data_IF_544870760448
#
_entry.id   IF_544870760448
#
_cell.length_a   1.000
_cell.length_b   1.000
_cell.length_c   1.000
_cell.angle_alpha   90.00
_cell.angle_beta   90.00
_cell.angle_gamma   90.00
#
_symmetry.space_group_name_H-M   'P 1'
#
loop_
_entity.id
_entity.type
_entity.pdbx_description
1 polymer ?
#
# COMPACT_ATOMS: atom_id res chain seq x y z
N UNK A 1 37.05 8.64 -30.76
CA UNK A 1 35.21 7.68 -30.32
C UNK A 1 34.91 7.11 -31.38
N UNK A 2 33.92 6.32 -31.21
CA UNK A 2 33.82 5.37 -32.14
C UNK A 2 32.12 4.99 -31.64
N UNK A 3 31.14 5.14 -32.60
CA UNK A 3 29.79 5.09 -32.15
C UNK A 3 29.35 3.70 -32.28
N UNK A 4 28.84 3.34 -31.41
CA UNK A 4 28.69 1.87 -31.50
C UNK A 4 26.99 1.68 -31.54
N UNK A 5 26.54 2.06 -31.14
CA UNK A 5 24.85 2.37 -31.34
C UNK A 5 23.91 3.81 -31.09
N UNK A 6 23.22 3.96 -31.72
CA UNK A 6 22.41 5.11 -31.37
C UNK A 6 21.05 4.83 -31.75
N UNK A 7 20.42 5.50 -30.83
CA UNK A 7 18.37 5.21 -30.81
C UNK A 7 18.11 7.08 -30.71
N UNK A 8 16.81 6.98 -31.46
CA UNK A 8 16.54 8.45 -31.23
C UNK A 8 14.79 8.24 -31.21
N UNK A 9 14.23 8.55 -30.11
CA UNK A 9 13.09 8.53 -29.47
C UNK A 9 12.49 9.97 -29.55
N UNK A 10 11.16 10.04 -30.23
CA UNK A 10 10.15 11.30 -30.11
C UNK A 10 8.92 11.03 -29.37
N UNK A 11 8.59 12.51 -29.07
CA UNK A 11 7.16 12.48 -28.23
C UNK A 11 6.28 13.47 -28.80
N UNK A 12 5.35 13.55 -28.91
CA UNK A 12 4.10 14.05 -29.44
C UNK A 12 3.21 14.71 -28.95
N UNK A 13 2.97 15.63 -27.90
CA UNK A 13 1.32 15.58 -27.38
C UNK A 13 1.44 17.06 -26.98
N UNK A 14 -0.11 17.16 -27.44
CA UNK A 14 -0.45 18.54 -27.47
C UNK A 14 0.23 19.84 -28.65
N UNK A 15 1.33 20.84 -27.93
CA UNK A 15 1.96 21.65 -28.83
C UNK A 15 3.66 21.18 -28.29
N UNK A 16 3.87 20.26 -27.86
CA UNK A 16 5.04 20.11 -27.61
C UNK A 16 5.63 18.45 -28.37
N UNK A 17 6.83 19.04 -29.43
CA UNK A 17 7.24 18.01 -30.15
C UNK A 17 8.89 17.38 -29.24
N UNK A 18 8.94 16.58 -28.64
CA UNK A 18 10.07 16.15 -27.97
C UNK A 18 11.26 15.55 -28.50
N UNK A 19 12.31 15.54 -28.63
CA UNK A 19 13.35 14.37 -29.20
C UNK A 19 14.01 13.53 -28.00
N UNK A 20 14.55 12.83 -28.02
CA UNK A 20 15.54 12.39 -27.37
C UNK A 20 16.60 11.44 -27.51
N UNK A 21 17.66 11.13 -28.05
CA UNK A 21 19.02 10.60 -28.92
C UNK A 21 19.40 10.10 -27.24
N UNK A 22 19.99 8.71 -27.72
CA UNK A 22 20.62 8.04 -26.62
C UNK A 22 21.92 7.33 -28.12
N UNK A 23 23.57 7.80 -27.25
CA UNK A 23 24.33 7.19 -28.37
C UNK A 23 25.68 6.50 -27.23
N UNK A 24 25.90 5.28 -27.30
CA UNK A 24 26.45 4.13 -27.24
C UNK A 24 27.60 4.45 -27.82
N UNK A 25 29.08 5.28 -27.40
CA UNK A 25 30.48 5.29 -27.91
C UNK A 25 31.74 4.68 -27.17
N UNK A 26 32.16 4.12 -27.95
CA UNK A 26 34.01 3.36 -27.84
C UNK A 26 34.96 4.51 -27.57
N UNK A 27 35.32 4.59 -26.17
CA UNK A 27 36.53 5.97 -25.91
C UNK A 27 37.80 4.94 -26.12
N UNK A 28 38.16 3.90 -25.77
CA UNK A 28 39.20 3.52 -25.63
C UNK A 28 38.96 1.61 -25.70
N UNK A 29 40.25 0.66 -25.90
CA UNK A 29 39.89 -0.56 -25.44
C UNK A 29 38.93 -1.10 -24.50
N UNK A 30 37.85 -1.50 -24.99
CA UNK A 30 36.94 -1.97 -24.23
C UNK A 30 36.12 -0.90 -23.06
N UNK A 31 36.61 0.10 -23.37
CA UNK A 31 35.69 1.58 -22.60
C UNK A 31 34.80 1.80 -23.56
N UNK A 32 33.32 2.41 -23.09
CA UNK A 32 32.68 2.85 -23.12
C UNK A 32 31.59 3.95 -22.34
N UNK A 33 31.19 4.84 -23.14
CA UNK A 33 30.24 6.07 -22.84
C UNK A 33 28.65 5.72 -22.80
N UNK A 34 27.69 6.42 -22.36
CA UNK A 34 26.47 6.34 -22.57
C UNK A 34 26.28 7.89 -22.85
N UNK A 35 26.30 8.97 -24.07
CA UNK A 35 25.52 10.07 -24.09
C UNK A 35 24.40 10.24 -24.46
N UNK A 36 23.89 11.20 -23.80
CA UNK A 36 22.33 11.46 -24.66
C UNK A 36 21.90 12.92 -24.92
N UNK A 37 21.48 13.48 -25.78
CA UNK A 37 20.91 14.67 -26.29
C UNK A 37 19.29 14.87 -26.18
N UNK A 38 18.54 16.04 -25.89
CA UNK A 38 17.13 16.11 -25.81
C UNK A 38 16.71 17.57 -25.58
N UNK A 39 15.80 17.76 -26.21
CA UNK A 39 15.35 18.90 -26.61
C UNK A 39 13.99 18.98 -27.88
N UNK A 40 13.65 20.22 -27.92
CA UNK A 40 12.27 20.14 -29.04
C UNK A 40 13.20 20.06 -30.46
N UNK A 41 12.39 19.12 -31.23
CA UNK A 41 12.11 18.89 -32.48
C UNK A 41 12.43 20.37 -33.47
N UNK A 42 13.99 19.78 -33.93
CA UNK A 42 14.25 21.07 -34.87
C UNK A 42 15.06 22.19 -34.22
N UNK A 43 15.33 22.36 -33.06
CA UNK A 43 15.95 23.25 -32.04
C UNK A 43 17.23 22.75 -32.18
N UNK A 44 18.31 23.31 -31.12
CA UNK A 44 19.56 23.20 -30.43
C UNK A 44 19.43 22.00 -29.11
N UNK A 45 19.84 21.00 -29.31
CA UNK A 45 19.54 19.52 -28.37
C UNK A 45 20.66 19.92 -27.10
N UNK A 46 20.43 19.98 -25.79
CA UNK A 46 20.85 20.24 -25.14
C UNK A 46 21.77 18.55 -24.66
N UNK A 47 22.96 18.56 -24.48
CA UNK A 47 23.65 17.16 -24.80
C UNK A 47 24.04 16.83 -22.64
N UNK A 48 24.40 15.63 -22.33
CA UNK A 48 24.78 14.94 -21.31
C UNK A 48 25.21 13.50 -21.48
N UNK A 49 26.18 13.03 -20.20
CA UNK A 49 26.79 11.91 -20.27
C UNK A 49 25.84 11.29 -19.09
N UNK A 50 25.69 9.95 -19.05
CA UNK A 50 25.09 9.18 -18.33
C UNK A 50 26.17 8.02 -17.70
N UNK A 51 27.17 8.15 -17.93
CA UNK A 51 28.55 7.98 -17.67
C UNK A 51 29.55 8.82 -17.30
N UNK A 52 29.87 9.28 -15.48
CA UNK A 52 30.73 9.71 -15.05
C UNK A 52 32.04 9.48 -15.34
N UNK A 53 32.17 8.06 -15.67
CA UNK A 53 33.83 7.45 -16.19
C UNK A 53 32.88 5.98 -17.13
N UNK A 54 34.14 5.74 -18.12
CA UNK A 54 34.05 4.63 -19.15
C UNK A 54 34.15 3.52 -18.47
N UNK A 55 33.12 2.40 -18.84
CA UNK A 55 32.22 1.78 -18.65
C UNK A 55 32.57 0.67 -19.51
N UNK A 56 32.54 -0.54 -18.47
CA UNK A 56 32.94 -2.24 -19.70
C UNK A 56 31.84 -2.35 -20.84
N UNK A 57 31.61 -2.85 -22.32
CA UNK A 57 30.58 -3.42 -23.07
C UNK A 57 29.45 -3.20 -22.43
N UNK A 58 29.44 -4.56 -21.86
CA UNK A 58 28.03 -4.84 -21.01
C UNK A 58 27.57 -4.13 -19.87
N UNK A 59 27.90 -3.56 -19.57
CA UNK A 59 28.03 -2.54 -18.56
C UNK A 59 26.97 -1.07 -18.74
N UNK A 60 27.71 -0.91 -20.52
CA UNK A 60 27.24 0.28 -21.37
C UNK A 60 26.34 0.27 -22.09
N UNK A 61 25.82 -1.09 -22.65
CA UNK A 61 24.80 -1.91 -23.05
C UNK A 61 23.55 -1.75 -22.69
N UNK A 62 23.74 -2.27 -21.10
CA UNK A 62 22.68 -2.27 -20.10
C UNK A 62 22.58 -0.62 -19.96
N UNK A 63 23.22 0.29 -19.65
CA UNK A 63 22.72 1.64 -18.97
C UNK A 63 22.20 2.26 -20.64
N UNK A 64 22.69 1.67 -21.69
CA UNK A 64 21.74 2.16 -22.90
C UNK A 64 20.68 1.86 -22.70
N UNK A 65 20.25 0.40 -22.97
CA UNK A 65 18.61 0.20 -23.23
C UNK A 65 17.95 0.21 -21.48
N UNK A 66 18.40 0.46 -20.68
CA UNK A 66 17.70 1.33 -19.59
C UNK A 66 17.27 2.60 -19.64
N UNK A 67 18.06 3.53 -20.11
CA UNK A 67 17.99 4.52 -21.00
C UNK A 67 16.47 4.58 -22.04
N UNK A 68 17.03 3.58 -22.95
CA UNK A 68 15.54 3.58 -23.79
C UNK A 68 14.63 2.98 -23.50
N UNK A 69 14.44 2.33 -22.36
CA UNK A 69 13.24 1.30 -21.72
C UNK A 69 12.37 2.63 -20.65
N UNK A 70 12.97 3.26 -20.06
CA UNK A 70 12.94 4.41 -19.30
C UNK A 70 12.39 5.48 -19.67
N UNK A 71 12.62 6.11 -21.11
CA UNK A 71 11.77 6.59 -22.48
C UNK A 71 11.02 6.24 -23.15
N UNK A 72 10.53 5.29 -23.26
CA UNK A 72 9.57 4.33 -23.90
C UNK A 72 8.05 4.52 -22.80
N UNK A 73 8.52 3.77 -21.66
CA UNK A 73 7.57 3.80 -20.65
C UNK A 73 7.16 5.31 -20.01
N UNK A 74 7.59 6.68 -21.03
CA UNK A 74 7.15 8.00 -20.97
C UNK A 74 6.79 8.52 -21.96
N UNK A 75 6.17 7.47 -22.35
CA UNK A 75 5.60 8.04 -23.74
C UNK A 75 6.24 8.10 -25.28
N UNK A 76 7.70 7.98 -25.11
CA UNK A 76 8.32 8.38 -26.82
C UNK A 76 8.01 7.07 -27.24
N UNK A 77 8.28 7.35 -28.80
CA UNK A 77 8.36 6.21 -29.18
C UNK A 77 9.53 6.26 -30.41
N UNK A 78 9.75 4.98 -31.25
CA UNK A 78 10.86 4.69 -31.84
C UNK A 78 10.82 5.10 -33.20
N UNK A 79 11.85 5.87 -33.98
CA UNK A 79 11.74 5.92 -35.38
C UNK A 79 12.78 5.20 -36.16
N UNK A 80 12.29 3.89 -36.40
CA UNK A 80 12.85 3.11 -37.28
C UNK A 80 14.71 3.01 -38.06
N UNK A 81 14.71 1.84 -38.49
CA UNK A 81 15.93 1.64 -39.22
C UNK A 81 15.96 -0.33 -39.49
N UNK A 82 15.63 -0.99 -39.87
CA UNK A 82 16.32 -1.98 -41.42
C UNK A 82 17.57 -2.81 -41.17
N UNK A 83 17.09 -4.53 -41.63
CA UNK A 83 17.41 -5.53 -41.98
C UNK A 83 18.59 -5.83 -42.61
N UNK A 84 18.98 -7.41 -42.72
CA UNK A 84 18.74 -8.99 -42.73
C UNK A 84 20.09 -9.51 -42.40
N UNK A 85 20.27 -10.67 -42.51
CA UNK A 85 19.87 -12.08 -41.80
C UNK A 85 21.01 -13.20 -41.30
N UNK A 86 20.32 -14.06 -40.50
CA UNK A 86 21.30 -15.06 -40.17
C UNK A 86 20.96 -15.83 -38.73
N UNK A 87 20.51 -17.09 -38.52
CA UNK A 87 20.27 -17.99 -38.09
C UNK A 87 21.21 -17.80 -36.50
N UNK A 88 20.47 -17.76 -35.13
CA UNK A 88 20.62 -18.64 -34.01
C UNK A 88 19.07 -18.56 -32.98
N UNK A 89 17.95 -19.57 -32.80
CA UNK A 89 17.42 -18.95 -31.99
C UNK A 89 18.00 -19.09 -30.44
N UNK A 90 17.45 -17.91 -29.89
CA UNK A 90 17.31 -17.72 -28.69
C UNK A 90 15.75 -17.09 -28.50
N UNK A 91 15.69 -17.73 -27.77
CA UNK A 91 13.95 -17.96 -26.89
C UNK A 91 13.30 -16.16 -27.17
N UNK A 92 12.39 -15.96 -27.76
CA UNK A 92 11.38 -15.15 -27.20
C UNK A 92 10.96 -14.95 -26.07
N UNK A 93 11.68 -14.22 -25.15
CA UNK A 93 10.86 -13.86 -24.15
C UNK A 93 9.94 -12.28 -24.18
N UNK A 94 8.99 -12.24 -25.44
CA UNK A 94 7.72 -12.38 -24.95
C UNK A 94 6.93 -12.10 -23.39
N UNK A 95 6.91 -10.87 -22.78
CA UNK A 95 6.28 -11.20 -21.23
C UNK A 95 4.86 -11.79 -21.26
N UNK A 96 4.54 -12.91 -22.20
CA UNK A 96 3.95 -13.47 -22.16
C UNK A 96 3.87 -14.28 -20.79
N UNK A 97 2.63 -14.41 -19.77
CA UNK A 97 2.74 -15.56 -18.39
C UNK A 97 4.05 -16.45 -18.75
N UNK A 98 4.80 -16.28 -17.56
CA UNK A 98 4.89 -17.52 -16.38
C UNK A 98 4.68 -17.13 -15.34
N UNK A 99 3.42 -17.39 -14.66
CA UNK A 99 3.04 -18.41 -13.95
C UNK A 99 2.41 -19.90 -13.87
N UNK A 100 2.73 -20.44 -14.93
CA UNK A 100 2.50 -22.08 -14.93
C UNK A 100 2.70 -23.06 -13.91
N UNK A 101 3.63 -23.14 -12.58
CA UNK A 101 3.58 -23.66 -11.90
C UNK A 101 2.83 -23.67 -10.65
N UNK A 102 3.07 -21.93 -10.32
CA UNK A 102 2.67 -21.24 -8.66
C UNK A 102 0.96 -21.07 -9.07
N UNK A 103 0.75 -20.03 -10.21
CA UNK A 103 -0.63 -19.87 -10.12
C UNK A 103 -1.31 -21.02 -10.94
N UNK A 104 -1.04 -22.29 -11.63
CA UNK A 104 -2.00 -22.74 -11.38
C UNK A 104 -1.56 -24.00 -10.34
N UNK A 105 -0.74 -23.98 -9.60
CA UNK A 105 -0.95 -24.75 -7.99
C UNK A 105 -1.72 -23.90 -7.53
N UNK A 106 -1.65 -22.49 -7.32
CA UNK A 106 -2.57 -22.02 -6.65
C UNK A 106 -4.40 -21.93 -6.78
N UNK A 107 -4.38 -22.34 -7.99
CA UNK A 107 -5.92 -22.17 -8.76
C UNK A 107 -6.75 -23.73 -8.51
N UNK A 108 -5.29 -25.24 -8.73
CA UNK A 108 -5.93 -26.16 -8.05
C UNK A 108 -6.46 -26.02 -7.01
N UNK A 109 -5.50 -25.53 -5.65
CA UNK A 109 -6.22 -25.36 -4.05
C UNK A 109 -7.10 -24.46 -4.07
N UNK A 110 -7.56 -23.79 -5.20
CA UNK A 110 -8.71 -22.95 -4.78
C UNK A 110 -10.02 -23.62 -5.05
N UNK A 111 -10.31 -25.11 -5.42
CA UNK A 111 -11.22 -25.73 -6.01
C UNK A 111 -11.28 -26.49 -4.95
N UNK A 112 -10.17 -26.54 -3.42
CA UNK A 112 -10.76 -27.78 -2.58
C UNK A 112 -11.36 -26.92 -1.71
N UNK A 113 -12.69 -26.78 -1.24
CA UNK A 113 -13.21 -26.23 -0.04
C UNK A 113 -13.06 -26.79 1.13
N UNK A 114 -12.46 -27.89 1.33
CA UNK A 114 -12.12 -28.40 2.02
C UNK A 114 -11.11 -28.22 3.08
N UNK A 115 -10.48 -27.37 2.05
CA UNK A 115 -8.94 -26.69 2.62
C UNK A 115 -9.26 -25.24 3.78
N UNK A 116 -8.32 -25.80 4.89
CA UNK A 116 -8.55 -25.25 5.98
C UNK A 116 -7.74 -23.75 5.97
N UNK A 117 -6.79 -23.84 4.85
CA UNK A 117 -6.22 -22.37 4.73
C UNK A 117 -6.98 -21.77 3.33
N UNK A 118 -8.29 -21.93 3.16
CA UNK A 118 -8.71 -21.64 2.15
C UNK A 118 -9.30 -19.81 2.06
N UNK A 119 -9.15 -19.22 3.38
CA UNK A 119 -9.20 -17.82 3.37
C UNK A 119 -7.97 -17.03 3.08
N UNK A 120 -6.87 -18.10 3.67
CA UNK A 120 -5.56 -17.45 2.92
C UNK A 120 -4.67 -17.51 1.64
N UNK A 121 -5.66 -18.72 1.07
CA UNK A 121 -4.89 -19.08 -0.20
C UNK A 121 -6.17 -17.83 -0.96
N UNK A 122 -7.21 -17.41 -0.81
CA UNK A 122 -7.91 -16.11 -1.67
C UNK A 122 -7.02 -14.88 -1.37
N UNK A 123 -7.00 -14.63 0.07
CA UNK A 123 -6.26 -13.32 -0.03
C UNK A 123 -5.18 -13.57 -0.75
N UNK A 124 -3.92 -14.76 -0.23
CA UNK A 124 -2.92 -14.75 -1.45
C UNK A 124 -3.27 -14.45 -2.58
N UNK A 125 -4.06 -15.08 -3.65
CA UNK A 125 -4.43 -14.78 -4.89
C UNK A 125 -4.64 -13.46 -5.36
N UNK A 126 -5.42 -12.52 -4.38
CA UNK A 126 -5.72 -10.86 -4.32
C UNK A 126 -4.50 -10.13 -4.46
N UNK A 127 -3.63 -10.50 -3.41
CA UNK A 127 -2.18 -10.03 -3.24
C UNK A 127 -1.18 -10.53 -5.00
N UNK A 128 -1.60 -11.12 -5.26
CA UNK A 128 -0.64 -11.65 -6.46
C UNK A 128 -1.20 -11.21 -7.72
N UNK A 129 -2.36 -10.95 -7.67
CA UNK A 129 -3.48 -10.09 -8.48
C UNK A 129 -3.53 -11.11 -9.85
N UNK A 130 -4.14 -12.07 -9.46
CA UNK A 130 -4.24 -13.38 -10.46
C UNK A 130 -5.49 -13.21 -11.28
N UNK A 131 -5.62 -12.69 -12.27
CA UNK A 131 -6.83 -12.28 -13.65
C UNK A 131 -7.55 -13.97 -13.83
N UNK A 132 -6.82 -14.78 -13.99
CA UNK A 132 -6.75 -16.32 -14.23
C UNK A 132 -7.52 -17.01 -13.21
N UNK A 133 -7.65 -16.40 -11.66
CA UNK A 133 -8.45 -16.74 -10.82
C UNK A 133 -10.41 -16.53 -10.87
N UNK A 134 -10.03 -15.53 -11.12
CA UNK A 134 -11.55 -14.57 -11.45
C UNK A 134 -12.62 -15.71 -11.02
N UNK A 135 -12.72 -16.61 -12.66
CA UNK A 135 -13.75 -17.49 -12.53
C UNK A 135 -14.37 -18.29 -11.37
N UNK A 136 -13.26 -18.81 -10.66
CA UNK A 136 -13.14 -19.55 -9.82
C UNK A 136 -13.84 -18.93 -8.68
N UNK A 137 -12.91 -17.67 -8.37
CA UNK A 137 -13.72 -16.93 -6.99
C UNK A 137 -15.04 -16.21 -7.06
N UNK A 138 -15.42 -16.64 -8.12
CA UNK A 138 -16.91 -15.89 -8.61
C UNK A 138 -17.83 -17.14 -7.84
N UNK A 139 -17.57 -18.22 -8.77
CA UNK A 139 -18.13 -19.40 -8.53
C UNK A 139 -18.19 -19.86 -6.62
N UNK A 140 -16.98 -19.70 -6.09
CA UNK A 140 -16.66 -20.01 -4.84
C UNK A 140 -17.73 -18.97 -3.71
N UNK A 141 -17.86 -17.35 -4.59
CA UNK A 141 -18.63 -16.19 -3.60
C UNK A 141 -19.59 -16.57 -3.95
N UNK A 142 -20.59 -17.38 -4.93
CA UNK A 142 -22.02 -17.63 -5.09
C UNK A 142 -22.03 -19.02 -3.97
N UNK A 143 -21.37 -20.15 -3.84
CA UNK A 143 -21.51 -20.54 -2.59
C UNK A 143 -21.42 -20.57 -1.40
N UNK A 144 -20.81 -19.84 -1.32
CA UNK A 144 -20.13 -18.96 0.24
C UNK A 144 -21.39 -18.09 0.47
N UNK A 145 -21.67 -17.17 0.19
CA UNK A 145 -23.34 -16.35 -0.11
C UNK A 145 -24.00 -17.58 0.50
N UNK A 146 -24.16 -18.61 -0.15
CA UNK A 146 -25.59 -19.18 0.33
C UNK A 146 -25.33 -19.96 1.80
N UNK A 147 -23.91 -20.10 1.85
CA UNK A 147 -23.50 -20.91 3.37
C UNK A 147 -23.32 -19.56 4.24
N UNK A 148 -23.78 -18.83 4.45
CA UNK A 148 -23.74 -17.98 5.80
C UNK A 148 -22.64 -17.56 5.96
N UNK A 149 -21.32 -17.66 5.40
CA UNK A 149 -19.71 -17.40 5.58
C UNK A 149 -19.29 -15.88 5.24
N UNK A 150 -19.36 -15.08 6.26
CA UNK A 150 -19.09 -14.05 6.35
C UNK A 150 -17.61 -13.07 6.02
N UNK A 151 -16.57 -14.21 6.93
CA UNK A 151 -15.30 -13.65 6.72
C UNK A 151 -14.84 -14.11 5.15
N UNK A 152 -15.39 -15.27 4.56
CA UNK A 152 -14.75 -16.20 3.90
C UNK A 152 -15.68 -15.05 2.39
N UNK A 153 -16.61 -14.58 2.90
CA UNK A 153 -17.20 -13.61 1.30
C UNK A 153 -16.57 -12.31 1.47
N UNK A 154 -16.24 -11.63 2.47
CA UNK A 154 -15.07 -10.12 2.55
C UNK A 154 -13.76 -10.89 2.24
N UNK A 155 -13.24 -12.31 2.39
CA UNK A 155 -11.90 -12.40 1.58
C UNK A 155 -11.80 -12.16 0.19
N UNK A 156 -13.29 -13.20 -0.56
CA UNK A 156 -13.38 -13.09 -1.98
C UNK A 156 -13.78 -11.53 -2.72
N UNK A 157 -14.62 -10.67 -1.89
CA UNK A 157 -15.01 -9.48 -2.50
C UNK A 157 -13.33 -8.99 -2.40
N UNK A 158 -12.61 -8.76 -1.50
CA UNK A 158 -11.44 -8.49 -1.27
C UNK A 158 -10.44 -8.69 -2.33
N UNK A 159 -10.29 -9.96 -2.66
CA UNK A 159 -9.31 -10.59 -3.56
C UNK A 159 -10.07 -10.72 -5.38
N UNK A 160 -11.20 -10.16 -5.54
CA UNK A 160 -11.67 -10.22 -6.56
C UNK A 160 -12.11 -8.79 -7.03
N UNK A 161 -11.64 -7.66 -6.14
CA UNK A 161 -11.52 -6.14 -6.53
C UNK A 161 -10.24 -6.24 -6.78
N UNK A 162 -9.32 -6.95 -6.31
CA UNK A 162 -7.06 -6.86 -6.56
C UNK A 162 -6.63 -7.46 -7.55
N UNK A 163 -7.83 -9.00 -7.98
CA UNK A 163 -7.59 -9.32 -9.68
C UNK A 163 -7.67 -8.44 -10.96
N UNK A 164 -8.45 -7.06 -10.64
CA UNK A 164 -8.02 -5.67 -11.83
C UNK A 164 -9.00 -6.14 -12.86
N UNK A 165 -9.88 -7.05 -12.73
CA UNK A 165 -10.73 -7.87 -14.02
C UNK A 165 -12.15 -7.57 -13.91
N UNK A 166 -12.25 -7.12 -15.13
CA UNK A 166 -13.89 -6.40 -15.14
C UNK A 166 -14.84 -7.46 -15.22
N UNK A 167 -14.35 -8.49 -15.63
CA UNK A 167 -15.36 -9.67 -15.42
C UNK A 167 -15.83 -9.74 -13.98
N UNK A 168 -14.98 -9.42 -12.44
CA UNK A 168 -15.91 -9.11 -11.51
C UNK A 168 -16.40 -8.55 -10.67
N UNK A 169 -16.96 -7.58 -11.76
CA UNK A 169 -18.06 -6.63 -11.80
C UNK A 169 -19.28 -6.90 -11.00
N UNK A 170 -19.91 -7.76 -11.68
CA UNK A 170 -20.98 -8.55 -11.67
C UNK A 170 -21.40 -8.96 -10.08
N UNK A 171 -20.45 -9.89 -9.90
CA UNK A 171 -20.08 -10.63 -8.27
C UNK A 171 -19.77 -9.22 -7.41
N UNK A 172 -19.21 -8.50 -7.72
CA UNK A 172 -19.09 -7.21 -6.60
C UNK A 172 -19.73 -6.72 -6.49
N UNK A 173 -21.01 -6.06 -7.47
CA UNK A 173 -22.32 -5.57 -7.85
C UNK A 173 -23.15 -5.95 -6.56
N UNK A 174 -23.25 -7.49 -6.52
CA UNK A 174 -23.96 -8.34 -5.70
C UNK A 174 -23.67 -8.17 -4.28
N UNK A 175 -22.46 -8.48 -4.30
CA UNK A 175 -21.65 -8.61 -2.78
C UNK A 175 -21.99 -6.64 -2.11
N UNK A 176 -22.07 -6.23 -2.89
CA UNK A 176 -21.81 -4.42 -2.34
C UNK A 176 -23.63 -4.55 -1.79
N UNK A 177 -24.41 -5.06 -2.77
CA UNK A 177 -25.99 -4.78 -2.55
C UNK A 177 -26.58 -5.77 -1.59
N UNK A 178 -26.01 -7.10 -1.37
CA UNK A 178 -26.34 -8.01 -0.76
C UNK A 178 -25.59 -8.90 -0.17
N UNK A 179 -24.17 -8.53 0.27
CA UNK A 179 -23.34 -9.00 1.10
C UNK A 179 -23.54 -8.96 2.53
N UNK A 180 -23.05 -10.41 3.34
CA UNK A 180 -23.66 -10.56 4.39
C UNK A 180 -23.47 -9.78 5.71
N UNK A 181 -22.49 -8.88 5.71
CA UNK A 181 -22.24 -7.86 6.40
C UNK A 181 -21.54 -6.26 6.05
N UNK A 182 -21.54 -5.20 6.32
CA UNK A 182 -21.22 -3.79 6.30
C UNK A 182 -19.27 -4.07 5.75
N UNK A 183 -18.82 -5.00 6.31
CA UNK A 183 -17.56 -5.14 5.95
C UNK A 183 -17.53 -5.60 4.66
N UNK A 184 -18.11 -6.20 4.23
CA UNK A 184 -18.16 -7.16 2.65
C UNK A 184 -18.59 -5.94 1.76
N UNK A 185 -20.31 -5.31 2.04
CA UNK A 185 -20.51 -4.20 1.53
C UNK A 185 -19.65 -3.40 0.71
N UNK A 186 -18.52 -2.70 1.38
CA UNK A 186 -18.12 -2.27 1.38
C UNK A 186 -16.52 -2.01 1.13
N UNK A 187 -16.51 -3.56 1.57
CA UNK A 187 -14.93 -4.11 0.40
C UNK A 187 -15.32 -3.83 -1.22
N UNK A 188 -16.63 -4.43 -1.27
CA UNK A 188 -16.89 -4.65 -2.82
C UNK A 188 -17.15 -3.63 -3.34
N UNK A 189 -18.04 -2.59 -3.10
CA UNK A 189 -17.86 -0.77 -3.17
C UNK A 189 -16.29 -0.44 -3.48
N UNK A 190 -15.18 -0.36 -3.01
CA UNK A 190 -13.65 -0.08 -3.09
C UNK A 190 -13.59 -1.34 -4.38
N UNK A 191 -14.00 -2.37 -4.55
CA UNK A 191 -13.68 -2.87 -5.79
C UNK A 191 -14.19 -2.76 -7.12
N UNK A 192 -15.51 -1.86 -6.70
CA UNK A 192 -15.99 -1.54 -7.78
C UNK A 192 -15.83 -0.61 -8.37
N UNK A 193 -15.78 0.55 -7.53
CA UNK A 193 -14.74 2.10 -7.80
C UNK A 193 -13.44 2.24 -8.56
N UNK A 194 -12.82 0.65 -8.57
CA UNK A 194 -11.79 0.34 -8.90
C UNK A 194 -11.94 -0.46 -10.42
N UNK A 195 -12.99 -1.09 -11.05
CA UNK A 195 -13.03 -2.43 -12.10
C UNK A 195 -14.15 -1.58 -12.76
N UNK A 196 -15.31 -0.66 -12.09
CA UNK A 196 -16.18 -0.34 -13.09
C UNK A 196 -16.25 0.60 -14.16
N UNK A 197 -16.95 0.81 -15.49
CA UNK A 197 -16.32 1.22 -16.38
C UNK A 197 -17.09 2.91 -15.76
N UNK A 198 -16.51 3.88 -16.67
CA UNK A 198 -16.62 5.06 -15.83
C UNK A 198 -18.03 5.50 -15.55
N UNK A 199 -18.83 5.63 -16.33
CA UNK A 199 -20.76 5.83 -15.97
C UNK A 199 -21.11 5.43 -14.73
N UNK A 200 -20.26 3.81 -14.30
CA UNK A 200 -21.15 2.97 -13.54
C UNK A 200 -20.23 3.65 -11.83
N UNK A 201 -18.85 3.82 -12.43
CA UNK A 201 -18.03 4.95 -11.44
C UNK A 201 -18.94 5.97 -10.79
N UNK A 202 -19.04 6.77 -11.61
CA UNK A 202 -19.88 8.44 -11.58
C UNK A 202 -21.13 8.28 -10.44
N UNK A 203 -21.80 7.08 -11.05
CA UNK A 203 -23.47 6.29 -10.38
C UNK A 203 -22.93 6.48 -9.28
N UNK A 204 -22.39 5.43 -8.99
CA UNK A 204 -21.49 5.28 -7.47
C UNK A 204 -20.95 6.12 -6.82
N UNK A 205 -19.94 7.34 -7.24
CA UNK A 205 -19.63 7.84 -6.28
C UNK A 205 -21.01 8.93 -6.03
N UNK A 206 -21.45 9.08 -7.27
CA UNK A 206 -23.25 10.17 -7.22
C UNK A 206 -23.51 9.56 -6.16
N UNK A 207 -24.30 8.48 -5.57
CA UNK A 207 -25.08 8.19 -4.52
C UNK A 207 -23.79 8.31 -3.59
N UNK A 208 -22.69 7.78 -3.34
CA UNK A 208 -22.06 8.49 -1.97
C UNK A 208 -22.30 9.57 -1.85
N UNK A 209 -22.03 10.30 -2.72
CA UNK A 209 -22.24 12.40 -2.23
C UNK A 209 -23.98 12.44 -1.85
N UNK A 210 -24.89 11.29 -2.15
CA UNK A 210 -26.32 11.38 -1.76
C UNK A 210 -26.30 11.08 -0.46
N UNK A 211 -25.53 10.65 0.31
CA UNK A 211 -25.58 10.02 0.98
C UNK A 211 -24.53 10.51 2.30
N UNK A 212 -24.03 12.01 1.63
CA UNK A 212 -23.56 12.94 2.95
C UNK A 212 -24.32 13.88 3.51
N UNK A 213 -24.28 14.19 4.51
CA UNK A 213 -25.29 15.51 4.94
C UNK A 213 -25.08 16.50 4.31
N UNK A 214 -26.44 16.85 4.24
CA UNK A 214 -26.89 17.97 3.41
C UNK A 214 -25.66 19.51 3.04
N UNK A 215 -24.92 19.80 4.61
CA UNK A 215 -24.03 20.47 5.22
C UNK A 215 -22.61 20.16 3.99
N UNK A 216 -22.32 18.76 4.35
CA UNK A 216 -20.94 18.67 3.82
C UNK A 216 -21.02 18.59 2.32
N UNK A 217 -22.16 17.80 1.99
CA UNK A 217 -22.51 17.28 0.18
C UNK A 217 -22.50 19.20 -0.52
N UNK A 218 -23.17 20.12 0.36
CA UNK A 218 -22.85 21.47 -0.56
C UNK A 218 -21.59 22.07 -0.34
N UNK A 219 -20.40 21.64 0.22
CA UNK A 219 -19.04 22.19 0.33
C UNK A 219 -17.77 21.43 -0.28
N UNK A 220 -18.33 20.23 -1.14
CA UNK A 220 -17.36 19.65 -1.55
C UNK A 220 -16.45 20.09 -2.39
N UNK A 221 -16.72 21.53 -3.07
CA UNK A 221 -15.87 22.09 -3.81
C UNK A 221 -14.85 23.07 -3.01
N UNK A 222 -15.28 23.46 -1.70
CA UNK A 222 -14.57 24.45 -1.34
C UNK A 222 -13.90 23.66 0.49
N UNK A 223 -12.38 24.07 0.44
CA UNK A 223 -12.04 23.46 0.91
C UNK A 223 -11.90 23.86 2.89
N UNK A 224 -12.31 25.45 2.71
CA UNK A 224 -12.68 26.12 4.54
C UNK A 224 -14.08 25.27 4.50
N UNK A 225 -14.93 25.32 3.75
CA UNK A 225 -16.50 25.01 4.24
C UNK A 225 -16.73 23.49 3.97
N UNK A 226 -15.95 23.07 3.39
CA UNK A 226 -15.87 21.66 4.28
C UNK A 226 -15.34 21.10 5.22
N UNK A 227 -14.23 21.84 5.40
CA UNK A 227 -13.66 21.48 6.58
C UNK A 227 -14.66 21.65 7.78
N UNK A 228 -14.74 23.19 8.01
CA UNK A 228 -15.43 23.49 8.58
C UNK A 228 -17.56 22.58 9.27
N UNK A 229 -17.68 22.48 8.03
CA UNK A 229 -19.02 21.11 8.20
C UNK A 229 -18.71 20.01 8.46
N UNK A 230 -17.61 19.62 8.17
CA UNK A 230 -17.20 18.46 9.14
C UNK A 230 -16.90 18.23 10.27
N UNK A 231 -15.94 19.10 10.92
CA UNK A 231 -15.89 19.28 12.61
C UNK A 231 -17.28 19.74 12.79
N UNK A 232 -18.26 20.34 12.26
CA UNK A 232 -19.61 20.75 13.15
C UNK A 232 -20.44 19.49 12.75
N UNK A 233 -20.29 18.86 12.18
CA UNK A 233 -20.94 17.24 12.08
C UNK A 233 -20.10 16.36 12.87
N UNK A 234 -18.76 16.49 12.80
CA UNK A 234 -18.20 15.36 13.80
C UNK A 234 -18.64 15.70 15.63
N UNK A 235 -18.69 16.75 15.73
CA UNK A 235 -18.83 17.44 16.85
C UNK A 235 -20.61 16.91 17.53
N UNK A 236 -21.25 17.17 16.71
CA UNK A 236 -23.16 16.77 16.95
C UNK A 236 -23.52 15.45 16.27
N UNK A 237 -22.74 14.44 16.13
CA UNK A 237 -23.03 13.43 15.42
C UNK A 237 -23.08 12.04 16.43
N UNK A 238 -23.91 11.09 16.32
CA UNK A 238 -23.86 9.66 16.80
C UNK A 238 -22.67 9.00 16.02
N UNK A 239 -22.05 7.65 16.79
CA UNK A 239 -21.43 6.49 16.68
C UNK A 239 -21.66 6.56 14.46
N UNK A 240 -23.27 6.78 14.34
CA UNK A 240 -22.93 6.57 12.75
C UNK A 240 -22.56 7.30 12.19
N UNK A 241 -22.97 8.45 12.66
CA UNK A 241 -22.83 9.82 11.91
C UNK A 241 -20.91 10.09 11.39
N UNK A 242 -19.97 9.41 12.41
CA UNK A 242 -18.88 9.41 11.72
C UNK A 242 -18.44 8.58 9.92
N UNK A 243 -19.41 7.51 9.75
CA UNK A 243 -19.05 7.38 8.37
C UNK A 243 -18.87 8.10 7.57
N UNK A 244 -18.54 9.14 7.71
CA UNK A 244 -18.48 10.67 6.65
C UNK A 244 -17.06 10.35 6.44
N UNK A 245 -16.53 10.14 6.89
CA UNK A 245 -14.81 9.88 7.28
C UNK A 245 -14.82 9.20 5.78
N UNK A 246 -15.24 7.75 5.71
CA UNK A 246 -15.23 6.74 5.07
C UNK A 246 -16.19 7.08 3.72
N UNK A 247 -16.79 8.22 3.70
CA UNK A 247 -17.27 8.29 2.25
C UNK A 247 -16.40 9.59 1.64
N UNK A 248 -16.00 10.01 2.58
CA UNK A 248 -14.73 11.35 1.93
C UNK A 248 -13.44 10.53 1.37
N UNK A 249 -12.95 9.38 2.12
CA UNK A 249 -12.08 8.81 1.10
C UNK A 249 -12.47 8.02 0.20
N UNK A 250 -13.56 7.27 -0.10
CA UNK A 250 -14.12 6.87 -1.16
C UNK A 250 -13.92 7.69 -2.01
N UNK A 251 -14.79 9.42 -1.96
CA UNK A 251 -14.34 10.47 -3.04
C UNK A 251 -13.26 11.00 -3.42
N UNK A 252 -11.85 10.53 -2.36
CA UNK A 252 -11.05 11.35 -2.57
C UNK A 252 -10.30 11.22 -3.95
N UNK A 253 -10.80 10.12 -4.56
CA UNK A 253 -9.79 10.12 -5.63
C UNK A 253 -10.60 11.05 -6.99
N UNK A 254 -11.71 11.47 -6.84
CA UNK A 254 -12.26 12.24 -7.56
C UNK A 254 -12.84 13.76 -7.43
N UNK A 255 -12.74 13.99 -5.89
CA UNK A 255 -12.83 15.43 -5.69
C UNK A 255 -11.69 15.28 -4.58
N UNK A 256 -10.41 16.50 -5.27
CA UNK A 256 -9.49 17.04 -5.05
C UNK A 256 -9.68 17.94 -3.53
N UNK A 257 -10.95 18.60 -3.23
CA UNK A 257 -11.23 19.02 -1.89
C UNK A 257 -11.18 18.01 -0.75
N UNK A 258 -12.58 17.22 -1.20
CA UNK A 258 -12.51 15.94 0.29
C UNK A 258 -10.92 15.30 0.34
N UNK A 259 -10.26 14.94 -0.52
CA UNK A 259 -8.95 14.42 -0.27
C UNK A 259 -7.94 15.64 -0.02
N UNK A 260 -7.97 17.01 -0.05
CA UNK A 260 -6.94 17.79 0.40
C UNK A 260 -7.62 17.80 2.34
N UNK A 261 -9.13 18.28 2.64
CA UNK A 261 -9.50 17.93 4.21
C UNK A 261 -9.43 16.37 4.75
N UNK A 262 -9.72 15.46 4.06
CA UNK A 262 -9.49 14.11 4.65
C UNK A 262 -7.93 13.71 5.22
N UNK A 263 -6.64 14.40 4.33
CA UNK A 263 -5.64 14.29 5.01
C UNK A 263 -4.98 15.23 5.83
N UNK A 264 -5.83 16.54 5.97
CA UNK A 264 -5.58 17.44 7.30
C UNK A 264 -6.49 17.02 8.42
N UNK A 265 -7.63 16.48 7.92
CA UNK A 265 -8.24 15.40 9.46
C UNK A 265 -7.36 14.57 9.68
N UNK A 266 -6.51 13.60 9.30
CA UNK A 266 -5.94 12.20 9.33
C UNK A 266 -4.60 12.47 9.99
N UNK A 267 -4.69 14.00 10.02
CA UNK A 267 -3.38 13.88 10.31
C UNK A 267 -3.46 14.18 12.05
N UNK A 268 -4.54 14.88 12.73
CA UNK A 268 -5.03 15.10 14.38
C UNK A 268 -5.95 14.26 14.42
N UNK A 269 -6.73 13.52 14.02
CA UNK A 269 -7.61 13.20 14.29
C UNK A 269 -7.63 12.05 15.44
N UNK A 270 -8.35 12.19 16.34
CA UNK A 270 -8.20 10.91 17.71
C UNK A 270 -8.06 9.71 17.52
N UNK A 271 -7.27 8.58 17.94
CA UNK A 271 -7.58 7.60 17.56
C UNK A 271 -8.16 6.89 19.15
N UNK A 272 -9.69 7.20 18.85
CA UNK A 272 -10.69 7.01 20.17
C UNK A 272 -11.75 6.72 19.94
N UNK A 273 -12.46 6.03 20.55
CA UNK A 273 -14.01 5.55 19.98
C UNK A 273 -14.54 6.66 19.16
N UNK A 274 -15.19 5.83 18.35
CA UNK A 274 -16.19 6.54 17.22
C UNK A 274 -15.07 6.43 15.79
N UNK A 275 -14.51 7.43 16.17
CA UNK A 275 -13.11 7.87 15.11
C UNK A 275 -12.39 6.56 14.69
N UNK A 276 -11.73 6.03 15.66
CA UNK A 276 -10.26 4.41 15.58
C UNK A 276 -11.07 3.69 14.18
N UNK A 277 -12.53 3.19 14.50
CA UNK A 277 -12.70 2.66 13.62
C UNK A 277 -13.27 3.09 11.96
N UNK A 278 -13.43 3.72 12.01
CA UNK A 278 -13.27 4.46 10.56
C UNK A 278 -11.72 5.06 9.84
N UNK A 279 -11.05 4.97 10.77
CA UNK A 279 -9.56 5.51 10.55
C UNK A 279 -8.78 4.13 10.28
N UNK A 280 -9.30 3.06 10.93
CA UNK A 280 -8.95 2.01 10.85
C UNK A 280 -9.21 0.95 9.33
N UNK A 281 -10.38 1.57 9.18
CA UNK A 281 -11.12 1.19 7.65
C UNK A 281 -10.63 1.98 6.76
N UNK A 282 -10.24 2.88 6.93
CA UNK A 282 -9.81 3.83 5.96
C UNK A 282 -7.72 3.64 5.74
N UNK A 283 -7.50 2.88 6.45
CA UNK A 283 -6.26 2.32 6.50
C UNK A 283 -6.35 0.98 5.91
N UNK A 284 -7.18 0.14 5.74
CA UNK A 284 -7.45 -0.88 5.01
C UNK A 284 -7.83 -0.32 3.09
N UNK A 285 -8.60 0.66 2.84
CA UNK A 285 -8.71 1.02 2.09
C UNK A 285 -7.59 1.60 1.11
N UNK A 286 -6.51 2.12 1.80
CA UNK A 286 -5.73 3.01 1.24
C UNK A 286 -4.22 1.41 1.43
N UNK A 287 -4.71 0.61 1.86
CA UNK A 287 -3.94 -0.51 1.60
C UNK A 287 -4.07 -1.12 0.31
N UNK A 288 -5.22 -1.38 0.47
CA UNK A 288 -5.87 -1.96 -1.14
C UNK A 288 -5.74 -0.93 -2.42
N UNK A 289 -6.10 0.07 -2.21
CA UNK A 289 -5.75 0.84 -3.13
C UNK A 289 -4.30 1.44 -3.52
N UNK A 290 -3.44 0.98 -2.49
CA UNK A 290 -2.19 1.52 -2.76
C UNK A 290 -1.82 2.77 -2.51
N UNK A 291 -2.97 3.95 -1.60
CA UNK A 291 -2.60 4.74 -1.63
C UNK A 291 -1.34 5.15 -0.23
N UNK A 292 -0.15 5.38 -1.15
CA UNK A 292 1.15 5.72 -0.52
C UNK A 292 0.96 6.93 0.62
N UNK A 293 0.22 8.09 0.07
CA UNK A 293 0.44 9.05 1.17
C UNK A 293 -0.78 8.70 2.60
N UNK A 294 -1.93 8.20 2.29
CA UNK A 294 -2.81 7.94 3.45
C UNK A 294 -2.25 6.69 4.19
N UNK A 295 -1.51 5.74 3.60
CA UNK A 295 -0.98 4.45 4.25
C UNK A 295 0.55 5.48 5.03
N UNK A 296 1.36 5.76 4.46
CA UNK A 296 2.70 6.40 5.39
C UNK A 296 2.26 7.26 6.65
N UNK A 297 0.95 8.22 6.05
CA UNK A 297 0.48 9.11 7.18
C UNK A 297 0.04 8.26 8.45
N UNK A 298 -1.26 7.44 8.13
CA UNK A 298 -1.65 6.41 9.37
C UNK A 298 -0.42 5.54 9.79
N UNK A 299 0.21 4.75 9.14
CA UNK A 299 1.79 4.34 9.38
C UNK A 299 2.01 4.85 10.69
N UNK A 300 2.51 6.07 10.37
CA UNK A 300 3.11 6.82 11.26
C UNK A 300 2.39 7.39 12.72
N UNK A 301 0.96 7.79 12.56
CA UNK A 301 0.14 7.37 13.29
C UNK A 301 0.02 6.84 14.48
N UNK A 302 0.15 5.78 13.84
CA UNK A 302 0.13 4.26 14.28
C UNK A 302 1.78 3.88 15.51
N UNK A 303 3.35 4.78 14.84
CA UNK A 303 4.15 4.36 15.72
C UNK A 303 4.13 5.53 16.76
N UNK A 304 3.72 6.67 16.15
CA UNK A 304 3.73 7.84 17.18
C UNK A 304 2.67 7.98 18.42
N UNK A 305 1.40 7.73 18.30
CA UNK A 305 0.36 6.99 19.04
C UNK A 305 -0.01 6.51 20.28
N UNK A 306 0.37 6.99 21.14
CA UNK A 306 -0.11 6.45 22.63
C UNK A 306 -1.28 5.35 22.08
N UNK A 307 -1.23 4.36 22.81
CA UNK A 307 -2.02 3.12 23.27
C UNK A 307 -3.68 3.70 23.93
N UNK A 308 -4.59 3.59 23.77
CA UNK A 308 -5.89 4.47 24.68
C UNK A 308 -5.89 3.80 25.78
N UNK A 309 -6.06 2.27 25.59
CA UNK A 309 -5.46 1.53 26.98
C UNK A 309 -4.82 0.28 26.96
N UNK A 310 -4.48 -0.18 27.95
CA UNK A 310 -3.65 -1.34 27.67
C UNK A 310 -3.86 -2.83 28.60
N UNK A 311 -3.85 -3.84 27.89
CA UNK A 311 -4.11 -5.01 27.79
C UNK A 311 -2.95 -5.78 27.91
N UNK A 312 -2.84 -6.43 29.55
CA UNK A 312 -1.82 -7.48 30.34
C UNK A 312 -1.64 -8.56 29.39
N UNK A 313 -0.13 -8.87 29.35
CA UNK A 313 0.23 -10.12 28.73
C UNK A 313 0.27 -11.07 29.22
N UNK A 314 -0.08 -11.24 30.81
CA UNK A 314 -0.82 -12.16 31.31
C UNK A 314 -1.88 -13.01 31.18
N UNK A 315 -2.68 -12.18 30.24
CA UNK A 315 -4.39 -12.51 30.32
C UNK A 315 -5.18 -12.02 31.07
N UNK A 316 -6.66 -11.45 30.68
CA UNK A 316 -7.34 -11.08 31.27
C UNK A 316 -8.71 -10.07 30.83
N UNK A 317 -10.16 -10.45 30.69
CA UNK A 317 -11.08 -9.72 30.51
C UNK A 317 -11.09 -8.84 30.88
N UNK A 318 -10.82 -8.19 31.92
CA UNK A 318 -11.24 -6.66 32.55
C UNK A 318 -10.39 -5.78 31.97
N UNK A 319 -10.75 -4.57 31.96
CA UNK A 319 -9.75 -3.36 30.89
C UNK A 319 -10.01 -2.66 32.11
N UNK A 320 -9.13 -1.39 32.47
CA UNK A 320 -9.90 0.05 32.98
C UNK A 320 -10.28 0.99 31.41
N UNK A 321 -11.37 1.46 31.92
CA UNK A 321 -12.24 2.58 31.28
C UNK A 321 -10.98 3.80 30.64
N UNK A 322 -10.56 4.25 29.68
CA UNK A 322 -9.69 5.49 29.81
C UNK A 322 -10.41 6.80 29.92
N UNK A 323 -9.59 7.59 30.76
CA UNK A 323 -10.57 8.90 31.53
C UNK A 323 -11.88 8.37 32.73
N UNK A 324 -11.85 7.20 32.99
CA UNK A 324 -13.31 6.39 33.78
C UNK A 324 -12.67 6.58 35.33
N UNK A 325 -11.48 6.85 35.50
CA UNK A 325 -10.92 6.99 37.13
C UNK A 325 -10.45 5.10 37.06
N UNK A 326 -11.14 4.51 38.01
CA UNK A 326 -11.27 3.41 38.59
C UNK A 326 -11.82 2.33 38.02
N UNK A 327 -12.80 2.79 37.15
CA UNK A 327 -13.65 2.07 36.49
C UNK A 327 -13.52 0.93 35.53
N UNK A 328 -13.66 -0.36 35.78
CA UNK A 328 -12.93 -1.46 34.85
C UNK A 328 -14.46 -1.98 34.16
N UNK A 329 -14.28 -2.79 32.97
CA UNK A 329 -15.32 -3.45 31.66
C UNK A 329 -14.42 -4.34 31.18
N UNK A 330 -15.42 -5.25 31.59
CA UNK A 330 -15.34 -6.90 30.30
C UNK A 330 -15.16 -6.31 28.95
N UNK A 331 -14.22 -6.51 28.39
CA UNK A 331 -13.28 -5.98 27.67
C UNK A 331 -14.30 -6.98 26.00
N UNK A 332 -14.09 -7.54 26.29
CA UNK A 332 -15.22 -8.83 25.43
C UNK A 332 -16.68 -8.79 25.11
N UNK A 333 -17.20 -8.21 26.45
CA UNK A 333 -18.86 -7.46 26.30
C UNK A 333 -18.63 -5.96 25.90
N UNK A 334 -17.71 -5.57 26.37
CA UNK A 334 -17.96 -3.58 25.90
C UNK A 334 -17.47 -4.12 24.49
N UNK A 335 -16.37 -4.66 23.30
CA UNK A 335 -16.11 -4.17 22.70
C UNK A 335 -16.86 -4.22 21.20
N UNK A 336 -18.23 -5.26 21.81
CA UNK A 336 -19.42 -5.56 20.69
C UNK A 336 -20.18 -4.44 20.92
N UNK A 337 -20.56 -3.66 21.80
CA UNK A 337 -21.25 -2.57 21.58
C UNK A 337 -21.10 -1.22 20.75
N UNK A 338 -22.44 -1.22 19.83
CA UNK A 338 -22.25 0.28 19.11
C UNK A 338 -21.44 1.47 19.75
N UNK A 339 -21.89 1.78 20.95
CA UNK A 339 -21.40 2.79 21.56
C UNK A 339 -20.08 2.78 22.47
N UNK A 340 -19.30 1.51 21.90
CA UNK A 340 -18.13 0.96 23.18
C UNK A 340 -16.76 2.03 23.08
N UNK A 341 -16.71 1.97 24.43
CA UNK A 341 -15.75 2.95 24.82
C UNK A 341 -14.37 2.81 24.80
N UNK A 342 -14.39 1.77 24.48
CA UNK A 342 -12.61 0.76 24.23
C UNK A 342 -12.50 1.04 22.57
N UNK A 343 -11.28 1.72 22.25
CA UNK A 343 -10.52 1.82 21.15
C UNK A 343 -8.95 1.77 20.82
N UNK A 344 -8.81 1.09 20.15
CA UNK A 344 -7.20 1.34 19.99
C UNK A 344 -5.99 0.84 21.27
N UNK A 345 -6.39 -0.45 21.79
CA UNK A 345 -5.29 -0.96 22.77
C UNK A 345 -3.97 -1.03 21.88
N UNK A 346 -3.10 -1.20 23.32
CA UNK A 346 -1.38 -1.79 22.82
C UNK A 346 -1.43 -2.44 22.05
N UNK A 347 -2.16 -3.55 21.91
CA UNK A 347 -2.41 -5.01 21.09
C UNK A 347 -2.83 -4.46 19.60
N UNK A 348 -3.51 -3.87 19.08
CA UNK A 348 -4.12 -3.07 18.24
C UNK A 348 -2.99 -2.58 17.64
N UNK A 349 -2.44 -1.28 18.78
CA UNK A 349 -1.72 -0.80 17.90
C UNK A 349 -0.26 -1.67 17.07
N UNK A 350 0.16 -2.74 18.48
CA UNK A 350 1.02 -3.72 17.59
C UNK A 350 0.68 -4.15 16.77
N UNK A 351 -0.27 -4.26 16.20
CA UNK A 351 -0.94 -5.60 15.22
C UNK A 351 -0.74 -4.04 13.92
N UNK A 352 -1.15 -3.13 13.96
CA UNK A 352 -1.23 -2.18 12.60
C UNK A 352 0.18 -1.43 12.15
N UNK A 353 1.10 -1.93 12.97
CA UNK A 353 2.53 -1.69 13.38
C UNK A 353 2.79 -2.78 12.45
N UNK A 354 3.08 -3.54 12.57
CA UNK A 354 3.26 -5.20 12.04
C UNK A 354 2.64 -5.45 10.52
N UNK A 355 1.42 -5.06 10.69
CA UNK A 355 0.44 -4.99 9.15
C UNK A 355 1.03 -3.82 8.42
N UNK A 356 1.57 -2.61 8.74
CA UNK A 356 2.46 -2.06 7.91
C UNK A 356 3.06 -2.33 7.29
N UNK A 357 4.51 -2.82 8.03
CA UNK A 357 5.74 -3.94 7.87
C UNK A 357 5.20 -4.74 6.44
N UNK A 358 4.15 -5.89 7.14
CA UNK A 358 3.70 -7.31 6.22
C UNK A 358 3.32 -7.03 4.90
N UNK A 359 2.62 -5.58 4.85
CA UNK A 359 2.16 -5.18 3.46
C UNK A 359 3.29 -4.50 2.61
N UNK A 360 4.29 -3.81 3.33
CA UNK A 360 5.77 -3.58 2.04
C UNK A 360 6.29 -4.60 2.09
N UNK A 361 6.37 -5.65 3.26
CA UNK A 361 7.01 -6.85 2.54
C UNK A 361 6.59 -7.69 1.95
N UNK A 362 5.29 -8.00 2.06
CA UNK A 362 4.52 -9.10 1.05
C UNK A 362 4.86 -8.24 -0.55
N UNK A 363 4.55 -6.53 -0.79
CA UNK A 363 5.22 -5.80 -2.14
C UNK A 363 6.40 -6.40 -2.22
N UNK A 364 7.52 -6.23 -1.93
CA UNK A 364 8.44 -6.52 -2.06
C UNK A 364 9.04 -8.11 -2.16
N UNK A 365 8.48 -9.11 -1.79
CA UNK A 365 8.22 -10.17 -1.86
C UNK A 365 7.77 -11.31 -3.18
N UNK A 366 7.02 -10.18 -3.93
CA UNK A 366 6.42 -10.59 -4.98
C UNK A 366 6.90 -9.28 -6.12
N UNK A 367 7.93 -8.84 -5.96
CA UNK A 367 8.42 -7.48 -6.91
C UNK A 367 7.46 -6.47 -7.48
N UNK A 368 6.31 -6.57 -6.73
CA UNK A 368 5.45 -5.30 -6.85
C UNK A 368 5.93 -3.96 -7.22
N UNK A 369 6.02 -3.48 -8.34
CA UNK A 369 6.42 -1.18 -8.63
C UNK A 369 5.86 -0.64 -7.32
N UNK A 370 4.24 -0.89 -6.93
CA UNK A 370 3.74 -0.25 -5.95
C UNK A 370 4.69 -0.26 -4.35
N UNK A 371 5.91 -1.30 -4.23
CA UNK A 371 6.66 -1.25 -3.38
C UNK A 371 7.31 0.06 -2.96
N UNK A 372 7.66 0.70 -4.20
CA UNK A 372 8.55 2.16 -3.92
C UNK A 372 7.72 3.34 -3.40
N UNK A 373 6.72 3.52 -4.06
CA UNK A 373 5.68 4.55 -3.78
C UNK A 373 5.30 4.16 -2.40
N UNK A 374 4.68 2.81 -2.08
CA UNK A 374 4.12 2.72 -0.50
C UNK A 374 5.02 2.72 0.46
N UNK A 375 6.61 3.09 0.18
CA UNK A 375 7.73 2.65 1.32
C UNK A 375 8.08 4.29 1.15
N UNK A 376 7.81 5.00 0.07
CA UNK A 376 8.18 6.52 0.15
C UNK A 376 7.17 7.02 0.78
N UNK A 377 6.03 6.88 0.93
CA UNK A 377 4.61 7.24 1.81
C UNK A 377 4.75 7.10 3.05
N UNK A 378 5.67 5.97 3.89
CA UNK A 378 6.14 5.73 4.64
C UNK A 378 7.24 6.95 5.23
N UNK A 379 8.35 7.08 4.44
CA UNK A 379 9.14 8.11 4.70
C UNK A 379 8.80 9.50 4.80
N UNK A 380 8.50 9.55 4.10
CA UNK A 380 8.03 11.01 3.59
C UNK A 380 7.30 11.27 4.58
N UNK A 381 6.31 10.48 5.55
CA UNK A 381 5.22 10.85 6.25
C UNK A 381 6.29 11.38 8.18
N UNK A 382 7.32 10.78 7.76
CA UNK A 382 8.06 10.16 8.82
C UNK A 382 8.97 12.06 9.64
N UNK A 383 9.09 12.74 10.79
CA UNK A 383 9.77 14.39 10.80
C UNK A 383 10.73 13.89 11.85
N UNK A 384 11.98 14.53 12.04
CA UNK A 384 12.70 14.33 12.91
C UNK A 384 11.89 14.43 14.53
N UNK A 385 11.20 15.25 14.71
CA UNK A 385 10.28 15.28 15.68
C UNK A 385 9.64 14.30 16.54
N UNK A 386 9.73 13.18 15.36
CA UNK A 386 9.09 11.75 15.80
C UNK A 386 10.32 10.97 16.78
N UNK A 387 11.39 11.24 15.98
CA UNK A 387 12.82 10.86 16.97
C UNK A 387 12.11 10.60 18.67
N UNK A 388 12.69 9.60 18.56
CA UNK A 388 12.84 9.54 20.82
C UNK A 388 14.16 9.62 20.95
N UNK A 389 14.17 9.87 22.47
CA UNK A 389 15.69 9.72 22.86
C UNK A 389 16.59 8.21 22.81
N UNK A 390 17.52 8.68 22.41
CA UNK A 390 18.42 7.00 22.29
C UNK A 390 18.70 6.91 23.48
N UNK A 391 18.52 5.44 23.72
CA UNK A 391 18.64 4.26 25.03
C UNK A 391 19.71 3.44 24.96
N UNK A 392 19.98 2.92 26.11
CA UNK A 392 20.79 1.57 25.82
C UNK A 392 20.19 0.61 27.10
N UNK A 393 19.99 -0.78 26.88
CA UNK A 393 19.31 -2.02 27.12
C UNK A 393 20.82 -2.65 27.49
N UNK A 394 20.74 -3.29 28.99
CA UNK A 394 21.85 -4.48 29.24
C UNK A 394 20.70 -6.12 29.43
N UNK A 395 21.16 -6.87 28.54
CA UNK A 395 21.00 -8.20 28.63
C UNK A 395 21.67 -9.13 29.85
N UNK A 396 20.96 -9.50 30.61
CA UNK A 396 21.64 -10.26 31.54
C UNK A 396 21.40 -12.23 31.18
N UNK A 397 22.21 -12.55 31.61
CA UNK A 397 22.19 -13.84 32.03
C UNK A 397 22.46 -13.82 33.42
N UNK A 398 21.89 -15.25 33.62
CA UNK A 398 21.44 -15.56 35.18
C UNK A 398 22.34 -17.20 35.07
N UNK A 399 23.22 -17.60 35.52
CA UNK A 399 23.99 -18.50 36.25
C UNK A 399 23.59 -18.70 38.15
N UNK A 400 22.26 -19.32 38.23
CA UNK A 400 21.84 -20.15 39.60
C UNK A 400 22.45 -20.87 40.36
N UNK A 401 24.01 -21.39 39.61
CA UNK A 401 24.97 -21.78 40.24
C UNK A 401 26.01 -21.29 41.44
N UNK A 402 25.78 -20.50 40.74
CA UNK A 402 26.89 -18.83 42.12
C UNK A 402 25.92 -18.14 42.80
N UNK A 403 26.46 -17.66 43.82
CA UNK A 403 26.27 -16.85 45.03
C UNK A 403 25.81 -15.43 43.97
N UNK A 404 25.19 -14.34 44.79
CA UNK A 404 24.79 -13.05 44.10
C UNK A 404 25.70 -12.08 44.39
N UNK A 405 26.82 -11.33 44.08
CA UNK A 405 26.24 -10.83 42.82
C UNK A 405 26.49 -11.75 41.16
N UNK A 406 27.83 -12.85 41.75
CA UNK A 406 28.09 -12.87 40.69
C UNK A 406 26.99 -14.51 39.45
N UNK A 407 26.17 -14.47 40.08
CA UNK A 407 24.82 -15.07 39.50
C UNK A 407 24.63 -14.18 38.38
N UNK A 408 24.95 -12.99 38.44
CA UNK A 408 24.59 -11.96 36.98
C UNK A 408 25.33 -11.68 36.11
N UNK A 409 25.62 -12.19 35.21
CA UNK A 409 26.07 -11.73 33.87
C UNK A 409 25.80 -11.14 32.93
N UNK A 410 26.53 -9.74 32.37
CA UNK A 410 25.91 -9.17 31.36
C UNK A 410 26.55 -9.85 30.03
N UNK A 411 25.13 -10.46 29.24
CA UNK A 411 25.12 -11.20 27.95
C UNK A 411 25.13 -10.22 26.90
N UNK A 412 24.90 -8.73 26.73
CA UNK A 412 24.23 -8.22 25.79
C UNK A 412 24.04 -6.64 26.07
N UNK A 413 24.46 -5.91 25.11
CA UNK A 413 24.22 -4.37 25.58
C UNK A 413 23.75 -3.94 23.75
N UNK A 414 22.55 -3.15 24.16
CA UNK A 414 21.93 -3.01 22.82
C UNK A 414 21.59 -1.84 22.87
N UNK A 415 22.12 -0.74 22.04
CA UNK A 415 21.92 0.50 21.85
C UNK A 415 20.98 0.88 20.62
N UNK A 416 19.65 2.01 21.45
CA UNK A 416 18.79 1.97 20.54
C UNK A 416 18.65 3.64 19.88
N UNK A 417 18.61 3.86 18.69
CA UNK A 417 18.77 5.39 18.21
C UNK A 417 17.54 5.78 18.12
N UNK A 418 17.32 7.29 17.95
CA UNK A 418 15.89 7.55 18.28
C UNK A 418 14.31 6.81 17.28
N UNK A 419 14.46 6.58 16.06
CA UNK A 419 14.03 5.63 15.67
C UNK A 419 13.72 4.58 15.67
N UNK A 420 14.76 3.63 16.26
CA UNK A 420 14.65 2.11 16.96
C UNK A 420 13.32 1.94 17.17
N UNK A 421 12.47 2.00 17.67
CA UNK A 421 10.72 1.81 17.71
C UNK A 421 10.28 1.63 16.27
N UNK A 422 10.51 1.80 15.18
CA UNK A 422 10.04 2.37 14.13
C UNK A 422 9.71 1.58 13.12
N UNK A 423 9.12 0.29 13.19
CA UNK A 423 9.14 -0.72 12.47
C UNK A 423 8.91 -1.09 10.86
N UNK A 424 8.08 -0.24 9.84
CA UNK A 424 8.16 -0.29 9.01
C UNK A 424 9.34 0.55 8.61
N UNK A 425 9.87 1.54 8.85
CA UNK A 425 11.00 2.76 8.99
C UNK A 425 12.09 1.82 8.61
N UNK A 426 12.15 1.43 9.81
CA UNK A 426 13.38 0.46 10.30
C UNK A 426 13.91 -0.38 8.76
N UNK A 427 12.86 -1.43 8.64
CA UNK A 427 12.76 -2.01 7.67
C UNK A 427 12.93 -2.16 6.54
N UNK A 428 12.85 -0.44 5.98
CA UNK A 428 12.69 -0.19 4.77
C UNK A 428 14.56 0.69 4.60
N UNK A 429 14.78 0.49 5.74
CA UNK A 429 16.22 1.66 5.90
C UNK A 429 17.21 0.74 5.82
N UNK A 430 16.72 -0.59 6.82
CA UNK A 430 18.19 -1.44 7.58
C UNK A 430 17.59 -2.65 7.67
N UNK A 431 17.15 -3.36 6.93
CA UNK A 431 16.29 -4.57 6.54
C UNK A 431 17.46 -5.37 6.02
N UNK A 432 18.53 -4.98 5.27
CA UNK A 432 19.78 -5.40 4.64
C UNK A 432 20.60 -5.19 5.69
N UNK A 433 20.56 -4.52 6.39
CA UNK A 433 21.91 -4.09 7.28
C UNK A 433 23.12 -4.93 8.34
N UNK A 434 23.89 -5.06 8.25
CA UNK A 434 24.90 -5.92 8.64
C UNK A 434 25.07 -5.66 10.43
N UNK A 435 24.65 -4.05 10.43
CA UNK A 435 25.29 -3.49 11.91
C UNK A 435 23.69 -3.13 12.57
N UNK A 436 23.10 -3.06 12.00
CA UNK A 436 21.36 -3.26 12.82
C UNK A 436 20.28 -4.65 12.88
N UNK A 437 20.32 -5.00 14.06
CA UNK A 437 19.01 -5.89 14.38
C UNK A 437 17.73 -5.25 14.25
N UNK A 438 17.16 -5.93 13.51
CA UNK A 438 15.44 -5.83 13.68
C UNK A 438 14.62 -6.39 14.08
#
# INVERSE_FOLDING_TARGET
MKLIRKTRLWSQQANSDKVYEVDLCEVGANRYVVNFRYGRRGSNLREGSKTVAPVTREEGEAIFDSLVVSKLNKGYQDSASQTPPGSTQTTQTTSQDAPGSRAETLLKHLDDTRNPKLNRLIWRVGELRLRAAVPRLQALAERTHKAGDALREYCLAWALGRCGDAAAVPTLTRLHNAGQSEAVRRIALLGLLALAEASEQDRLLAEIVQQLPATLRASLTDEEHLRAALHQHLAHTDAAGFVVLEQLYLLAGHYPVARSVLLQELRTVPLKPNYFQRIRHIFKMAEWRQDSTVFGLLTRRFETEPALFYRSAWGGDYVQVPGGGSQYVKLSKEIRKANSRLAYSNRTRDYLRRRAWRTLRRLGEVADDSYIEMALGVLLAMRDEDAQAARQSTIYRYDWSKPWPEARQVAARHTYEGYAAYLALNHILRGNSAHYYL
#
